data_IF_948599556887
#
_entry.id   IF_948599556887
#
_cell.length_a   1.000
_cell.length_b   1.000
_cell.length_c   1.000
_cell.angle_alpha   90.00
_cell.angle_beta   90.00
_cell.angle_gamma   90.00
#
_symmetry.space_group_name_H-M   'P 1'
#
loop_
_entity.id
_entity.type
_entity.pdbx_description
1 polymer ?
#
# COMPACT_ATOMS: atom_id res chain seq x y z
N UNK A 1 1.06 20.88 -22.71
CA UNK A 1 0.92 21.13 -22.04
C UNK A 1 0.13 20.99 -21.40
N UNK A 2 0.23 20.72 -21.04
CA UNK A 2 0.18 20.69 -20.45
C UNK A 2 -0.93 20.24 -20.22
N UNK A 3 -1.63 20.52 -20.32
CA UNK A 3 -2.07 20.63 -19.64
C UNK A 3 -2.90 19.75 -19.71
N UNK A 4 -3.16 19.68 -20.11
CA UNK A 4 -3.57 18.66 -19.91
C UNK A 4 -3.64 17.90 -19.03
N UNK A 5 -3.02 17.97 -18.77
CA UNK A 5 -2.43 17.16 -17.90
C UNK A 5 -3.08 17.49 -16.58
N UNK A 6 -3.80 18.25 -16.40
CA UNK A 6 -4.92 18.17 -15.12
C UNK A 6 -5.36 17.17 -14.44
N UNK A 7 -5.86 16.82 -15.39
CA UNK A 7 -6.49 15.62 -15.43
C UNK A 7 -5.61 14.48 -15.22
N UNK A 8 -5.01 14.50 -15.61
CA UNK A 8 -3.89 13.48 -15.69
C UNK A 8 -3.45 13.34 -14.20
N UNK A 9 -2.81 14.25 -13.92
CA UNK A 9 -1.91 14.72 -12.27
C UNK A 9 -2.80 13.42 -11.53
N UNK A 10 -4.39 13.92 -11.44
CA UNK A 10 -5.17 13.20 -10.31
C UNK A 10 -4.96 11.43 -10.64
N UNK A 11 -4.64 10.81 -11.60
CA UNK A 11 -4.34 9.56 -12.19
C UNK A 11 -3.48 9.12 -11.38
N UNK A 12 -2.59 9.70 -10.89
CA UNK A 12 -1.38 8.67 -9.74
C UNK A 12 -1.69 9.27 -8.67
N UNK A 13 -2.09 8.28 -7.80
CA UNK A 13 -1.94 8.21 -6.29
C UNK A 13 -0.19 8.33 -5.58
N UNK A 14 0.30 9.30 -4.74
CA UNK A 14 1.20 9.29 -4.38
C UNK A 14 1.27 8.41 -3.60
N UNK A 15 2.30 7.30 -3.22
CA UNK A 15 2.72 6.74 -2.14
C UNK A 15 2.50 6.63 -0.77
N UNK A 16 1.84 6.25 0.02
CA UNK A 16 1.88 6.33 1.42
C UNK A 16 2.98 6.34 2.19
N UNK A 17 3.91 5.20 1.60
CA UNK A 17 5.26 4.64 2.02
C UNK A 17 5.73 4.42 1.24
N UNK A 18 7.33 4.40 1.52
CA UNK A 18 8.41 4.16 1.21
C UNK A 18 9.02 3.26 1.41
N UNK A 19 10.13 2.52 0.17
CA UNK A 19 11.18 1.55 0.80
C UNK A 19 11.37 1.57 1.80
N UNK A 20 11.70 0.76 2.57
CA UNK A 20 12.23 0.94 3.84
C UNK A 20 11.48 1.43 5.20
N UNK A 21 10.40 1.85 5.38
CA UNK A 21 9.67 2.09 6.33
C UNK A 21 9.14 1.01 7.00
N UNK A 22 9.10 0.68 8.16
CA UNK A 22 8.01 -0.09 9.00
C UNK A 22 6.73 -0.20 9.11
N UNK A 23 6.10 -1.13 8.63
CA UNK A 23 4.53 -1.06 8.63
C UNK A 23 3.90 -2.45 9.24
N UNK A 24 2.49 -2.35 9.45
CA UNK A 24 1.84 -3.06 9.51
C UNK A 24 0.70 -3.55 8.61
N UNK A 25 0.50 -5.34 8.19
CA UNK A 25 -0.17 -5.02 6.94
C UNK A 25 -0.91 -6.16 7.43
N UNK A 26 -1.92 -6.37 6.85
CA UNK A 26 -3.55 -7.63 6.65
C UNK A 26 -3.02 -8.52 5.77
N UNK A 27 -2.93 -9.28 5.76
CA UNK A 27 -3.21 -10.64 4.77
C UNK A 27 -4.39 -11.18 4.13
N UNK A 28 -5.15 -10.88 3.89
CA UNK A 28 -6.53 -11.62 3.61
C UNK A 28 -6.42 -12.76 3.32
N UNK A 29 -5.37 -13.32 3.07
CA UNK A 29 -4.92 -15.09 2.30
C UNK A 29 -4.93 -15.49 3.97
N UNK A 30 -4.44 -15.18 4.89
CA UNK A 30 -4.13 -16.25 5.62
C UNK A 30 -5.09 -15.43 7.05
N UNK A 31 -6.08 -14.12 6.46
CA UNK A 31 -6.48 -13.56 7.56
C UNK A 31 -5.96 -12.99 8.93
N UNK A 32 -4.92 -12.78 8.55
CA UNK A 32 -3.87 -11.96 9.79
C UNK A 32 -3.04 -11.18 9.55
N UNK A 33 -2.62 -10.44 10.33
CA UNK A 33 -1.81 -8.88 10.30
C UNK A 33 -0.20 -9.87 10.63
N UNK A 34 0.48 -8.84 9.89
CA UNK A 34 1.62 -9.06 10.29
C UNK A 34 2.70 -7.79 9.80
N UNK A 35 3.79 -7.56 10.44
CA UNK A 35 4.79 -6.55 10.80
C UNK A 35 6.27 -6.94 9.56
N UNK A 36 6.20 -5.93 8.69
CA UNK A 36 7.45 -6.16 7.91
C UNK A 36 7.72 -4.84 7.47
N UNK A 37 8.90 -4.61 6.62
CA UNK A 37 9.22 -3.72 5.89
C UNK A 37 8.68 -3.47 4.10
N UNK A 38 8.84 -2.28 3.69
CA UNK A 38 8.15 -1.72 2.28
C UNK A 38 9.55 -2.12 1.39
N UNK A 39 9.14 -3.08 0.38
CA UNK A 39 10.44 -3.97 -0.06
C UNK A 39 10.60 -3.19 -1.47
N UNK A 40 9.17 -2.57 -2.31
CA UNK A 40 9.24 -2.50 -3.06
C UNK A 40 7.29 -1.64 -3.46
N UNK A 41 7.97 -0.79 -4.09
CA UNK A 41 6.16 -0.01 -4.43
C UNK A 41 6.34 0.34 -5.61
N UNK A 42 4.78 -0.22 -5.74
CA UNK A 42 4.15 -0.67 -7.44
C UNK A 42 2.98 0.90 -7.78
N UNK A 43 3.13 1.28 -8.50
CA UNK A 43 2.18 2.59 -8.57
C UNK A 43 1.66 2.60 -10.40
N UNK A 44 0.65 2.39 -10.38
CA UNK A 44 0.02 2.32 -11.90
C UNK A 44 -1.49 3.44 -11.71
N UNK A 45 -1.94 3.83 -12.90
CA UNK A 45 -2.98 4.33 -13.12
C UNK A 45 -3.40 3.98 -15.08
N UNK A 46 -4.85 3.98 -14.73
CA UNK A 46 -5.62 3.67 -16.16
C UNK A 46 -6.32 5.03 -15.84
N UNK A 47 -7.29 4.66 -17.25
CA UNK A 47 -8.04 5.64 -17.62
C UNK A 47 -9.48 5.97 -16.20
N UNK A 48 -9.44 5.14 -15.31
CA UNK A 48 -10.53 5.43 -14.36
C UNK A 48 -9.87 5.57 -12.90
N UNK A 49 -8.40 4.93 -12.78
CA UNK A 49 -8.21 4.58 -11.42
C UNK A 49 -6.65 4.75 -11.19
N UNK A 50 -6.28 4.93 -10.35
CA UNK A 50 -4.67 5.04 -9.80
C UNK A 50 -4.47 4.29 -8.71
N UNK A 51 -3.80 3.28 -8.28
CA UNK A 51 -3.60 2.15 -7.84
C UNK A 51 -2.40 1.70 -6.86
N UNK A 52 -2.00 1.46 -6.30
CA UNK A 52 -0.68 1.65 -5.23
C UNK A 52 -0.53 0.18 -4.05
N UNK A 53 0.35 -0.43 -4.97
CA UNK A 53 0.58 -1.67 -4.05
C UNK A 53 1.76 -1.96 -3.56
N UNK A 54 2.22 -2.42 -2.74
CA UNK A 54 3.27 -2.48 -2.02
C UNK A 54 3.64 -4.48 -1.74
N UNK A 55 5.44 -4.42 -2.05
CA UNK A 55 5.37 -5.69 -1.58
C UNK A 55 6.57 -5.65 -0.04
N UNK A 56 6.06 -6.31 1.45
CA UNK A 56 6.10 -6.09 2.48
C UNK A 56 7.09 -7.61 3.03
N UNK A 57 8.26 -7.06 3.25
CA UNK A 57 9.42 -7.64 3.64
C UNK A 57 9.21 -8.64 4.94
N UNK A 58 9.14 -9.40 5.41
CA UNK A 58 8.86 -10.29 6.66
C UNK A 58 10.63 -10.16 6.75
N UNK A 59 11.59 -10.81 6.14
CA UNK A 59 12.54 -11.09 6.37
C UNK A 59 13.33 -11.23 4.95
N UNK A 60 14.60 -11.37 5.46
CA UNK A 60 15.59 -11.24 3.78
C UNK A 60 15.03 -11.72 2.31
N UNK A 61 14.35 -13.01 3.33
CA UNK A 61 14.19 -14.03 2.02
C UNK A 61 12.96 -14.09 1.41
N UNK A 62 11.84 -13.49 2.40
CA UNK A 62 10.62 -13.49 2.28
C UNK A 62 9.59 -12.21 2.21
N UNK A 63 8.96 -12.16 1.36
CA UNK A 63 8.24 -10.61 0.90
C UNK A 63 6.81 -11.22 0.58
N UNK A 64 5.80 -10.62 0.79
CA UNK A 64 4.29 -10.56 0.50
C UNK A 64 4.01 -9.87 -0.37
N UNK A 65 3.97 -10.01 -1.70
CA UNK A 65 3.41 -8.93 -2.72
C UNK A 65 2.29 -8.85 -3.12
N UNK A 66 2.26 -7.42 -3.75
CA UNK A 66 0.65 -6.82 -4.34
C UNK A 66 -0.46 -6.95 -3.20
N UNK A 67 0.24 -6.19 -2.00
CA UNK A 67 -0.61 -5.77 -0.69
C UNK A 67 -0.90 -4.44 -1.21
N UNK A 68 -2.14 -4.20 -1.02
CA UNK A 68 -3.00 -3.14 -1.78
C UNK A 68 -2.46 -2.38 -0.60
N UNK A 69 -2.30 -0.86 -0.84
CA UNK A 69 -1.98 -0.08 0.28
C UNK A 69 -3.56 0.27 1.41
N UNK A 70 -4.44 0.38 1.13
CA UNK A 70 -5.77 0.18 1.80
C UNK A 70 -5.38 -1.37 3.19
N UNK A 71 -4.53 -1.84 2.58
CA UNK A 71 -4.41 -3.18 4.00
C UNK A 71 -3.14 -2.85 4.16
N UNK A 72 -2.32 -1.66 4.29
CA UNK A 72 -1.04 -1.44 5.17
C UNK A 72 -1.50 -0.49 6.26
N UNK A 73 -0.99 -0.16 7.49
CA UNK A 73 -0.98 0.75 8.36
C UNK A 73 0.23 1.29 9.04
N UNK A 74 0.22 2.47 9.42
CA UNK A 74 1.48 2.64 10.66
C UNK A 74 1.56 1.82 11.49
N UNK A 75 0.10 1.99 12.41
CA UNK A 75 0.72 1.27 13.62
C UNK A 75 -0.79 0.50 14.17
N UNK A 76 -0.79 -0.34 15.11
CA UNK A 76 -1.69 -1.13 15.75
C UNK A 76 -3.15 -0.05 15.56
N UNK A 77 -3.12 1.37 16.51
CA UNK A 77 -4.21 1.94 16.02
C UNK A 77 -5.29 2.05 14.94
N UNK A 78 -3.80 2.23 13.95
CA UNK A 78 -4.72 2.50 12.86
C UNK A 78 -5.25 1.28 12.29
N UNK A 79 -4.80 0.07 12.14
CA UNK A 79 -5.07 -1.21 12.07
C UNK A 79 -6.69 -1.34 12.83
N UNK A 80 -7.10 -1.54 13.76
CA UNK A 80 -8.20 -1.15 15.01
C UNK A 80 -9.22 -0.64 14.76
N UNK A 81 -8.69 0.79 13.98
CA UNK A 81 -9.95 1.72 13.39
C UNK A 81 -10.57 0.92 11.96
N UNK A 82 -9.48 0.61 11.07
CA UNK A 82 -10.10 -0.23 10.13
C UNK A 82 -10.92 -1.56 10.76
N UNK A 83 -10.62 -2.20 11.36
CA UNK A 83 -11.91 -3.58 11.60
C UNK A 83 -12.50 -3.10 12.60
N UNK A 84 -12.38 -1.96 13.39
CA UNK A 84 -14.11 -1.36 14.03
C UNK A 84 -15.24 -0.81 12.79
N UNK A 85 -14.68 -0.58 11.86
CA UNK A 85 -14.90 -0.04 10.85
C UNK A 85 -15.55 -1.00 9.44
N UNK A 86 -15.32 -1.81 9.77
CA UNK A 86 -15.94 -3.08 8.67
C UNK A 86 -17.39 -3.53 8.86
#
# INVERSE_FOLDING_TARGET
MQVNFNGKENQFKVPHYKVGDEVLAFSYISGKFFVGNIGSVNSYADNNQSIVNYTIMIDENKGIPNVPEALVFDDVNDAKEWVNSL
#
